data_IF_278845064370
#
_entry.id   IF_278845064370
#
_cell.length_a   1.000
_cell.length_b   1.000
_cell.length_c   1.000
_cell.angle_alpha   90.00
_cell.angle_beta   90.00
_cell.angle_gamma   90.00
#
_symmetry.space_group_name_H-M   'P 1'
#
loop_
_entity.id
_entity.type
_entity.pdbx_description
1 polymer ?
#
# COMPACT_ATOMS: atom_id res chain seq x y z
N UNK A 1 -26.90 34.01 -43.25
CA UNK A 1 -25.90 34.66 -43.26
C UNK A 1 -25.23 34.04 -41.76
N UNK A 2 -25.96 34.06 -40.97
CA UNK A 2 -25.44 33.55 -38.94
C UNK A 2 -24.67 32.41 -39.55
N UNK A 3 -25.28 31.25 -40.01
CA UNK A 3 -24.22 29.95 -39.76
C UNK A 3 -22.73 30.09 -40.39
N UNK A 4 -22.56 30.80 -41.58
CA UNK A 4 -21.45 30.94 -42.25
C UNK A 4 -19.93 31.57 -41.04
N UNK A 5 -20.80 32.91 -40.38
CA UNK A 5 -20.02 33.45 -39.41
C UNK A 5 -19.50 32.84 -37.91
N UNK A 6 -20.66 31.56 -37.44
CA UNK A 6 -20.44 31.09 -36.57
C UNK A 6 -19.40 29.70 -37.15
N UNK A 7 -19.84 29.41 -38.04
CA UNK A 7 -18.75 28.50 -38.58
C UNK A 7 -17.18 29.32 -38.70
N UNK A 8 -17.24 30.65 -39.15
CA UNK A 8 -16.22 31.04 -39.16
C UNK A 8 -14.86 31.41 -37.69
N UNK A 9 -15.83 31.86 -36.99
CA UNK A 9 -15.77 31.81 -35.85
C UNK A 9 -15.21 30.65 -34.70
N UNK A 10 -15.88 29.46 -35.03
CA UNK A 10 -15.41 28.29 -34.50
C UNK A 10 -14.18 27.36 -35.43
N UNK A 11 -14.07 27.83 -36.31
CA UNK A 11 -12.82 27.59 -36.92
C UNK A 11 -11.64 28.61 -36.45
N UNK A 12 -11.70 29.85 -36.70
CA UNK A 12 -10.62 30.60 -35.96
C UNK A 12 -10.33 30.59 -34.36
N UNK A 13 -10.91 29.69 -33.44
CA UNK A 13 -10.54 29.45 -32.47
C UNK A 13 -10.13 28.28 -32.08
N UNK A 14 -10.51 27.18 -33.25
CA UNK A 14 -10.16 25.96 -33.26
C UNK A 14 -8.47 25.73 -33.52
N UNK A 15 -8.38 26.98 -34.13
CA UNK A 15 -7.04 26.96 -34.80
C UNK A 15 -5.94 27.81 -33.73
N UNK A 16 -6.56 28.95 -33.26
CA UNK A 16 -5.73 29.63 -32.09
C UNK A 16 -5.77 28.79 -30.67
N UNK A 17 -6.54 27.66 -30.29
CA UNK A 17 -6.41 26.58 -29.11
C UNK A 17 -5.70 25.72 -29.70
N UNK A 18 -5.65 25.25 -30.52
CA UNK A 18 -4.61 24.45 -30.91
C UNK A 18 -3.21 24.57 -30.89
N UNK A 19 -2.79 26.17 -31.53
CA UNK A 19 -1.89 26.66 -31.89
C UNK A 19 -1.25 27.12 -29.96
N UNK A 20 -2.01 27.43 -29.54
CA UNK A 20 -1.31 27.22 -28.36
C UNK A 20 -1.37 26.20 -27.31
N UNK A 21 -2.20 25.19 -27.46
CA UNK A 21 -2.09 23.93 -26.94
C UNK A 21 -0.65 23.27 -27.73
N UNK A 22 -0.40 23.16 -29.00
CA UNK A 22 1.22 22.38 -29.21
C UNK A 22 2.20 23.30 -28.67
N UNK A 23 2.14 25.04 -29.00
CA UNK A 23 3.36 26.02 -28.52
C UNK A 23 3.68 25.56 -27.02
N UNK A 24 2.46 25.71 -25.90
CA UNK A 24 2.37 25.49 -24.64
C UNK A 24 3.16 23.68 -24.62
N UNK A 25 2.55 22.74 -25.14
CA UNK A 25 3.51 21.21 -25.03
C UNK A 25 4.64 21.62 -25.27
N UNK A 26 5.11 22.69 -26.34
CA UNK A 26 6.53 22.04 -26.64
C UNK A 26 7.24 23.50 -25.76
N UNK A 27 6.81 24.28 -24.97
CA UNK A 27 7.30 25.23 -23.76
C UNK A 27 7.78 24.78 -22.39
N UNK A 28 6.67 23.60 -22.29
CA UNK A 28 6.46 22.97 -20.84
C UNK A 28 7.21 21.50 -21.11
N UNK A 29 7.55 20.80 -22.41
CA UNK A 29 8.22 19.83 -22.83
C UNK A 29 9.83 20.53 -22.33
N UNK A 30 10.13 19.86 -20.81
CA UNK A 30 10.88 20.04 -20.24
C UNK A 30 12.06 19.41 -21.07
N UNK A 31 13.19 20.47 -21.92
CA UNK A 31 14.02 19.38 -22.39
C UNK A 31 14.45 18.00 -22.28
N UNK A 32 14.90 16.79 -23.04
CA UNK A 32 15.71 15.89 -22.31
C UNK A 32 17.05 16.10 -22.08
N UNK A 33 16.71 17.30 -20.97
CA UNK A 33 18.31 18.27 -20.61
C UNK A 33 19.13 16.28 -20.40
N UNK A 34 20.45 15.88 -20.62
CA UNK A 34 21.00 15.25 -20.49
C UNK A 34 20.79 15.07 -18.82
N UNK A 35 19.82 14.20 -18.60
CA UNK A 35 19.66 12.66 -17.77
C UNK A 35 21.34 12.50 -18.76
N UNK A 36 22.51 12.79 -17.96
CA UNK A 36 23.05 11.67 -17.82
C UNK A 36 22.70 10.52 -17.41
N UNK A 37 22.38 9.52 -18.21
CA UNK A 37 22.93 8.13 -18.32
C UNK A 37 24.10 8.57 -17.80
N UNK A 38 24.33 8.33 -16.30
CA UNK A 38 24.65 7.51 -15.33
C UNK A 38 24.36 6.39 -15.79
N UNK A 39 24.87 6.08 -17.24
CA UNK A 39 25.54 4.39 -17.32
C UNK A 39 25.99 4.41 -15.69
N UNK A 40 25.32 3.78 -14.98
CA UNK A 40 25.44 2.89 -14.15
C UNK A 40 26.43 2.06 -14.86
N UNK A 41 27.88 2.72 -13.96
CA UNK A 41 29.06 1.72 -15.25
C UNK A 41 28.83 -0.01 -15.57
N UNK A 42 28.25 -0.27 -16.50
CA UNK A 42 27.95 -1.80 -16.89
C UNK A 42 29.32 -2.49 -15.77
N UNK A 43 28.84 -2.51 -14.36
CA UNK A 43 29.50 -3.56 -13.78
C UNK A 43 30.06 -4.91 -14.25
N UNK A 44 30.91 -5.53 -14.82
CA UNK A 44 31.09 -6.69 -15.74
C UNK A 44 30.35 -7.49 -14.28
N UNK A 45 30.64 -7.38 -13.14
CA UNK A 45 30.29 -8.24 -12.05
C UNK A 45 28.64 -7.90 -11.28
N UNK A 46 27.72 -7.41 -12.28
CA UNK A 46 26.20 -8.04 -11.83
C UNK A 46 26.38 -9.24 -12.37
N UNK A 47 26.11 -10.04 -11.32
CA UNK A 47 25.73 -11.20 -11.10
C UNK A 47 24.44 -11.73 -10.57
N UNK A 48 23.37 -12.86 -11.23
CA UNK A 48 22.42 -12.56 -10.53
C UNK A 48 22.57 -13.65 -9.39
N UNK A 49 21.74 -12.98 -8.06
CA UNK A 49 22.11 -13.82 -7.04
C UNK A 49 21.81 -15.11 -6.99
N UNK A 50 20.97 -15.79 -8.00
CA UNK A 50 20.82 -17.66 -8.45
C UNK A 50 21.46 -17.39 -7.92
N UNK A 51 22.63 -17.09 -9.19
CA UNK A 51 24.25 -17.96 -9.61
C UNK A 51 25.15 -18.16 -8.45
N UNK A 52 25.04 -16.79 -7.09
CA UNK A 52 26.21 -17.09 -6.07
C UNK A 52 24.84 -18.17 -4.72
N UNK A 53 23.92 -18.72 -5.11
CA UNK A 53 23.67 -19.94 -4.35
C UNK A 53 24.49 -20.74 -3.58
N UNK A 54 25.59 -21.14 -4.45
CA UNK A 54 26.83 -22.07 -3.87
C UNK A 54 27.73 -21.89 -3.76
N UNK A 55 28.20 -20.49 -3.95
CA UNK A 55 29.45 -19.69 -3.58
C UNK A 55 29.59 -19.52 -1.96
N UNK A 56 30.17 -19.45 -1.12
CA UNK A 56 30.30 -18.73 0.05
C UNK A 56 30.76 -17.21 -0.11
N UNK A 57 30.10 -16.60 -0.49
CA UNK A 57 30.10 -15.00 -0.25
C UNK A 57 30.68 -14.73 1.06
N UNK A 58 31.65 -14.10 0.83
CA UNK A 58 31.98 -13.70 2.15
C UNK A 58 31.63 -12.14 1.93
N UNK A 59 30.18 -11.63 2.61
CA UNK A 59 30.23 -10.36 2.78
C UNK A 59 31.28 -9.25 3.20
N UNK A 60 31.65 -8.37 2.51
CA UNK A 60 32.73 -7.57 3.48
C UNK A 60 32.14 -6.62 4.16
N UNK A 61 33.28 -7.01 5.24
CA UNK A 61 33.65 -6.01 6.52
C UNK A 61 32.90 -4.45 6.60
N UNK A 62 31.29 -4.67 7.28
CA UNK A 62 30.30 -3.81 6.76
C UNK A 62 29.54 -3.72 5.72
N UNK A 63 29.41 -4.65 5.41
CA UNK A 63 27.83 -5.15 4.59
C UNK A 63 27.10 -6.42 5.40
N UNK A 64 27.75 -6.89 6.53
CA UNK A 64 27.22 -7.93 7.34
C UNK A 64 26.12 -7.55 8.60
N UNK A 65 25.00 -8.07 8.16
CA UNK A 65 23.54 -7.73 8.73
C UNK A 65 24.19 -8.49 9.93
N UNK A 66 24.65 -9.71 10.23
CA UNK A 66 24.79 -10.60 11.11
C UNK A 66 24.78 -10.09 12.47
N UNK A 67 26.23 -8.97 12.66
CA UNK A 67 26.51 -8.62 13.90
C UNK A 67 25.82 -7.33 14.28
N UNK A 68 25.17 -6.71 13.57
CA UNK A 68 24.35 -6.04 13.94
C UNK A 68 22.54 -6.11 14.29
N UNK A 69 22.00 -7.55 13.72
CA UNK A 69 21.25 -8.52 14.42
C UNK A 69 21.44 -8.87 15.52
N UNK A 70 22.23 -9.45 15.93
CA UNK A 70 23.02 -10.68 17.01
C UNK A 70 23.01 -9.37 17.96
N UNK A 71 23.41 -7.53 17.88
CA UNK A 71 23.47 -7.31 18.70
C UNK A 71 21.99 -6.43 19.12
N UNK A 72 21.03 -6.51 18.12
CA UNK A 72 19.56 -5.63 18.07
C UNK A 72 18.36 -6.45 18.50
N UNK A 73 19.11 -7.83 18.07
CA UNK A 73 17.65 -8.79 18.13
C UNK A 73 17.22 -9.09 19.65
N UNK A 74 18.16 -9.48 20.56
CA UNK A 74 17.97 -8.93 22.27
C UNK A 74 16.93 -8.11 22.78
N UNK A 75 16.82 -7.04 21.81
CA UNK A 75 15.56 -5.81 22.73
C UNK A 75 14.37 -6.16 21.81
N UNK A 76 14.37 -7.24 20.40
CA UNK A 76 12.59 -7.38 20.16
C UNK A 76 11.72 -8.35 20.99
N UNK A 77 11.17 -7.76 20.93
CA UNK A 77 9.70 -8.55 21.81
C UNK A 77 8.39 -8.85 20.85
N UNK A 78 7.83 -10.16 21.18
CA UNK A 78 6.33 -10.42 20.99
C UNK A 78 5.31 -9.45 22.05
N UNK A 79 4.35 -8.67 21.62
CA UNK A 79 3.74 -7.96 22.26
C UNK A 79 2.07 -8.62 21.73
N UNK A 80 1.60 -9.05 22.41
CA UNK A 80 0.17 -9.66 22.54
C UNK A 80 -0.41 -8.96 23.22
N UNK A 81 -2.25 -8.33 22.66
CA UNK A 81 -2.58 -7.86 23.75
C UNK A 81 -4.38 -8.40 22.97
N UNK A 82 -4.45 -8.50 24.38
CA UNK A 82 -6.03 -8.92 24.54
C UNK A 82 -7.20 -8.06 24.78
N UNK A 83 -8.16 -7.18 24.33
CA UNK A 83 -9.43 -7.00 24.20
C UNK A 83 -10.43 -7.30 24.44
N UNK A 84 -10.98 -7.31 25.64
CA UNK A 84 -12.48 -7.28 26.04
C UNK A 84 -13.20 -6.74 25.25
N UNK A 85 -14.04 -7.16 24.46
CA UNK A 85 -15.24 -6.42 24.00
C UNK A 85 -15.94 -6.44 25.55
N UNK A 86 -16.25 -5.33 25.72
CA UNK A 86 -17.61 -4.87 26.66
C UNK A 86 -18.97 -5.28 25.63
N UNK A 87 -19.71 -6.40 26.24
CA UNK A 87 -21.29 -6.74 26.11
C UNK A 87 -21.80 -5.20 25.86
N UNK A 88 -22.12 -4.86 24.40
CA UNK A 88 -22.94 -3.53 24.83
C UNK A 88 -23.99 -4.20 24.67
N UNK A 89 -24.93 -3.64 26.04
CA UNK A 89 -26.36 -4.41 26.33
C UNK A 89 -26.84 -4.47 24.96
N UNK A 90 -27.41 -5.78 24.60
CA UNK A 90 -28.07 -6.06 23.86
C UNK A 90 -29.77 -5.31 23.34
N UNK A 91 -29.89 -4.70 22.66
CA UNK A 91 -31.13 -4.14 21.95
C UNK A 91 -31.10 -3.59 20.41
N UNK A 92 -30.41 -3.55 19.60
CA UNK A 92 -29.92 -3.52 18.43
C UNK A 92 -30.04 -4.86 17.67
N UNK A 93 -31.63 -5.40 17.94
CA UNK A 93 -32.11 -6.62 16.87
C UNK A 93 -31.39 -6.24 15.47
N UNK A 94 -30.69 -7.30 14.84
CA UNK A 94 -30.45 -7.85 13.93
C UNK A 94 -31.37 -8.33 13.28
N UNK A 95 -32.43 -7.58 12.86
CA UNK A 95 -33.45 -7.64 12.28
C UNK A 95 -32.89 -8.00 11.17
N UNK A 96 -32.73 -8.86 10.52
CA UNK A 96 -31.74 -10.02 8.91
C UNK A 96 -32.83 -8.81 8.06
N UNK A 97 -32.34 -8.35 7.38
CA UNK A 97 -33.14 -7.31 6.15
C UNK A 97 -34.31 -8.55 5.43
N UNK A 98 -35.52 -8.16 5.17
CA UNK A 98 -36.44 -9.07 4.73
C UNK A 98 -36.35 -9.92 3.50
N UNK A 99 -35.74 -9.15 2.89
CA UNK A 99 -35.23 -9.75 1.27
C UNK A 99 -34.30 -11.00 1.61
N UNK A 100 -33.39 -11.04 2.85
CA UNK A 100 -32.37 -11.94 2.47
C UNK A 100 -32.83 -13.04 3.60
N UNK A 101 -34.13 -12.97 4.41
CA UNK A 101 -34.69 -13.63 5.14
C UNK A 101 -35.44 -14.59 3.97
N UNK A 102 -36.19 -14.39 3.26
CA UNK A 102 -36.61 -14.93 1.83
C UNK A 102 -35.83 -15.85 0.90
N UNK A 103 -34.36 -15.67 0.81
CA UNK A 103 -33.12 -16.34 -0.11
C UNK A 103 -32.73 -17.74 1.04
N UNK A 104 -32.57 -17.10 2.03
CA UNK A 104 -31.67 -18.37 2.90
C UNK A 104 -33.03 -19.05 4.26
N UNK A 105 -33.71 -18.22 4.49
CA UNK A 105 -34.58 -19.28 5.17
C UNK A 105 -34.49 -18.27 7.16
N UNK A 106 -35.42 -19.18 7.62
CA UNK A 106 -35.29 -18.42 9.24
C UNK A 106 -34.31 -19.69 10.11
N UNK A 107 -33.53 -21.16 9.14
CA UNK A 107 -32.71 -21.85 9.68
C UNK A 107 -31.40 -21.28 9.62
N UNK A 108 -31.19 -20.27 8.56
CA UNK A 108 -29.53 -19.59 8.75
C UNK A 108 -29.67 -18.49 10.18
N UNK A 109 -30.98 -18.12 10.52
CA UNK A 109 -30.61 -17.10 11.72
C UNK A 109 -30.58 -18.07 12.81
N UNK A 110 -30.89 -19.06 13.16
CA UNK A 110 -30.88 -20.13 14.36
C UNK A 110 -29.58 -20.41 14.19
N UNK A 111 -28.41 -20.79 13.48
CA UNK A 111 -27.18 -21.41 13.03
C UNK A 111 -26.44 -19.42 14.27
N UNK A 112 -26.69 -18.87 13.57
CA UNK A 112 -25.66 -17.40 13.61
C UNK A 112 -26.36 -16.80 15.04
N UNK A 113 -27.31 -17.16 15.67
CA UNK A 113 -27.35 -17.14 17.24
C UNK A 113 -26.86 -17.70 18.34
N UNK A 114 -26.74 -18.93 17.71
CA UNK A 114 -25.66 -19.92 18.49
C UNK A 114 -24.30 -19.85 18.04
N UNK A 115 -23.79 -19.04 17.62
CA UNK A 115 -22.37 -18.53 17.51
C UNK A 115 -22.24 -16.72 17.58
N UNK A 116 -22.32 -16.08 19.08
CA UNK A 116 -21.72 -14.58 19.13
C UNK A 116 -20.57 -15.18 19.84
N UNK A 117 -19.44 -14.83 18.69
CA UNK A 117 -18.33 -14.85 19.70
C UNK A 117 -18.31 -14.14 20.79
N UNK A 118 -18.08 -14.76 21.95
CA UNK A 118 -17.93 -14.06 23.03
C UNK A 118 -16.57 -12.70 23.14
N UNK A 119 -16.92 -11.64 22.85
CA UNK A 119 -16.45 -10.48 22.45
C UNK A 119 -15.21 -10.11 23.17
N UNK A 120 -14.05 -10.64 21.99
CA UNK A 120 -12.47 -10.50 22.36
C UNK A 120 -12.11 -10.70 21.25
N UNK A 121 -11.07 -9.92 20.88
CA UNK A 121 -10.05 -10.43 20.25
C UNK A 121 -8.76 -9.98 20.21
N UNK A 122 -7.87 -10.42 19.87
CA UNK A 122 -6.40 -10.70 20.16
C UNK A 122 -5.68 -9.81 19.02
N UNK A 123 -4.64 -8.71 19.22
CA UNK A 123 -3.88 -8.39 18.80
C UNK A 123 -2.28 -9.15 18.75
N UNK A 124 -1.49 -9.44 17.71
CA UNK A 124 -0.19 -10.24 17.43
C UNK A 124 0.51 -9.29 17.06
N UNK A 125 1.95 -8.73 17.34
CA UNK A 125 2.81 -7.70 16.84
C UNK A 125 4.06 -7.86 17.57
N UNK A 126 5.03 -7.39 16.70
CA UNK A 126 6.46 -7.17 17.18
C UNK A 126 6.53 -5.70 17.71
N UNK A 127 7.53 -5.58 18.79
CA UNK A 127 8.16 -4.25 19.24
C UNK A 127 9.41 -4.39 19.77
N UNK A 128 10.01 -3.06 19.80
CA UNK A 128 12.03 -3.19 20.49
C UNK A 128 11.79 -2.42 21.60
N UNK A 129 12.51 -2.69 22.52
CA UNK A 129 12.62 -1.86 23.54
C UNK A 129 13.94 -1.05 23.81
N UNK A 130 13.34 0.23 23.69
CA UNK A 130 14.44 1.58 23.40
C UNK A 130 15.10 2.21 24.86
N UNK A 131 14.49 1.87 25.83
CA UNK A 131 14.68 2.34 26.78
C UNK A 131 15.42 1.24 27.90
N UNK A 132 16.03 1.43 28.86
CA UNK A 132 16.28 0.32 29.73
C UNK A 132 15.52 0.00 31.11
N UNK A 133 14.65 1.10 31.08
CA UNK A 133 12.74 0.57 31.67
C UNK A 133 11.96 -0.07 31.22
N UNK A 134 12.50 -0.24 29.96
CA UNK A 134 11.60 -1.61 29.38
C UNK A 134 10.50 -0.71 28.55
N UNK A 135 10.36 0.69 28.32
CA UNK A 135 10.17 1.02 27.19
C UNK A 135 10.13 0.52 25.58
N UNK A 136 8.96 0.04 25.07
CA UNK A 136 8.73 -0.14 23.63
C UNK A 136 7.73 0.59 23.03
#
# INVERSE_FOLDING_TARGET
MQAKNMMLGLLTSAILGGGVAVGGYKLLEAEPGNVAQSTVASDPQVRYTSALRSSTYAAPEGLNFVAAAAATTPAVVHVMTEYKAEPQQRSQRMQMDPLFRQFFGDQFEDQLRGQQPQGGGEGSGSGVIIAANGYI
#
